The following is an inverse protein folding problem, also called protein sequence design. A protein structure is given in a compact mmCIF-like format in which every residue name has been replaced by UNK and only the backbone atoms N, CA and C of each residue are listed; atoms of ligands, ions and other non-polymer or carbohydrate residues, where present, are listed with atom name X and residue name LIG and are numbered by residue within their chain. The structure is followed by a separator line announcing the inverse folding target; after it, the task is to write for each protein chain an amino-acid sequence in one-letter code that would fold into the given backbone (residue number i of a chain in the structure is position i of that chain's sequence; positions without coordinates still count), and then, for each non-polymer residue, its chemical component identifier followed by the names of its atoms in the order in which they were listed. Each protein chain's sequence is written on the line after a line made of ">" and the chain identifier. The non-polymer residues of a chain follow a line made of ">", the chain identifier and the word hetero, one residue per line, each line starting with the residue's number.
data_IF_547197978318
#
_entry.id   IF_547197978318
#
_cell.length_a   1.000
_cell.length_b   1.000
_cell.length_c   1.000
_cell.angle_alpha   90.00
_cell.angle_beta   90.00
_cell.angle_gamma   90.00
#
_symmetry.space_group_name_H-M   'P 1'
#
loop_
_entity.id
_entity.type
_entity.pdbx_description
1 polymer ?
#
# COMPACT_ATOMS: atom_id res chain seq x y z
N UNK A 1 -2.29 -5.22 -72.17
CA UNK A 1 -3.06 -4.31 -71.29
C UNK A 1 -3.62 -3.16 -72.13
N UNK A 2 -3.10 -2.43 -72.70
CA UNK A 2 -3.22 -1.08 -73.85
C UNK A 2 -4.91 -1.82 -74.37
N UNK A 3 -4.51 -2.78 -75.47
CA UNK A 3 -5.69 -3.19 -76.33
C UNK A 3 -7.14 -3.41 -76.02
N UNK A 4 -7.60 -4.11 -74.24
CA UNK A 4 -8.58 -3.58 -73.41
C UNK A 4 -9.23 -2.19 -73.62
N UNK A 5 -8.38 -1.19 -73.59
CA UNK A 5 -9.06 0.07 -73.10
C UNK A 5 -8.47 1.14 -74.72
N UNK A 6 -8.40 0.41 -75.96
CA UNK A 6 -8.79 1.08 -77.37
C UNK A 6 -7.25 1.46 -77.74
N UNK A 7 -6.09 1.07 -76.82
CA UNK A 7 -4.74 1.82 -77.36
C UNK A 7 -4.11 0.63 -77.96
N UNK A 8 -2.99 1.11 -78.84
CA UNK A 8 -2.08 -0.04 -79.66
C UNK A 8 -1.55 -1.03 -78.76
N UNK A 9 -1.16 -2.44 -79.03
CA UNK A 9 -0.43 -3.47 -78.45
C UNK A 9 0.61 -2.56 -78.30
N UNK A 10 1.27 -3.08 -76.90
CA UNK A 10 2.40 -2.51 -76.07
C UNK A 10 2.18 -0.57 -75.27
N UNK A 11 1.37 0.08 -76.04
CA UNK A 11 1.48 0.90 -75.24
C UNK A 11 0.90 0.71 -73.99
N UNK A 12 0.90 1.53 -73.09
CA UNK A 12 0.85 1.24 -71.39
C UNK A 12 -0.37 3.05 -71.29
N UNK A 13 -1.01 3.24 -70.39
CA UNK A 13 -1.81 4.07 -70.69
C UNK A 13 -1.37 3.80 -69.01
N UNK A 14 -1.06 5.49 -68.23
CA UNK A 14 -1.76 5.40 -66.82
C UNK A 14 -2.87 5.40 -66.84
N UNK A 15 -4.03 4.68 -66.11
CA UNK A 15 -4.90 4.65 -65.76
C UNK A 15 -5.24 5.21 -63.80
N UNK A 16 -5.52 5.87 -63.45
CA UNK A 16 -5.94 6.69 -62.24
C UNK A 16 -7.23 5.54 -61.66
N UNK A 17 -7.16 5.04 -60.65
CA UNK A 17 -7.70 4.14 -59.70
C UNK A 17 -8.34 5.14 -58.98
N UNK A 18 -9.93 5.85 -58.44
CA UNK A 18 -9.43 6.87 -57.21
C UNK A 18 -9.51 8.35 -57.41
N UNK A 19 -9.95 8.70 -56.68
CA UNK A 19 -9.71 10.09 -56.41
C UNK A 19 -8.30 10.79 -55.34
N UNK A 20 -7.65 11.61 -55.83
CA UNK A 20 -6.42 11.98 -55.35
C UNK A 20 -6.63 12.27 -54.03
N UNK A 21 -7.39 12.69 -53.19
CA UNK A 21 -7.59 12.82 -51.84
C UNK A 21 -9.18 11.81 -50.99
N UNK A 22 -9.34 11.66 -50.02
CA UNK A 22 -10.23 10.75 -49.63
C UNK A 22 -10.33 11.13 -47.84
N UNK A 23 -11.50 11.52 -47.29
CA UNK A 23 -11.65 12.23 -46.38
C UNK A 23 -13.31 10.76 -45.51
N UNK A 24 -12.84 10.27 -44.47
CA UNK A 24 -13.21 9.56 -44.00
C UNK A 24 -13.86 9.92 -42.36
N UNK A 25 -15.03 9.81 -41.64
CA UNK A 25 -15.47 10.65 -40.97
C UNK A 25 -16.51 8.95 -40.10
N UNK A 26 -16.03 8.11 -39.30
CA UNK A 26 -16.85 6.93 -38.75
C UNK A 26 -16.88 7.22 -37.41
N UNK A 27 -17.91 6.61 -36.84
CA UNK A 27 -18.69 6.47 -35.29
C UNK A 27 -19.00 4.53 -35.51
N UNK A 28 -17.51 4.59 -33.93
CA UNK A 28 -18.02 3.20 -34.02
C UNK A 28 -18.28 2.07 -32.51
N UNK A 29 -19.24 1.70 -32.55
CA UNK A 29 -19.95 1.49 -31.16
C UNK A 29 -18.90 -0.15 -30.92
N UNK A 30 -18.16 -0.71 -29.89
CA UNK A 30 -18.11 -1.59 -29.94
C UNK A 30 -18.91 -2.17 -28.17
N UNK A 31 -19.33 -3.83 -27.95
CA UNK A 31 -19.91 -4.41 -27.41
C UNK A 31 -19.25 -4.93 -26.92
N UNK A 32 -18.92 -5.63 -25.25
CA UNK A 32 -18.31 -6.66 -24.95
C UNK A 32 -19.62 -7.77 -24.69
N UNK A 33 -20.15 -8.93 -25.18
CA UNK A 33 -20.71 -9.73 -24.74
C UNK A 33 -20.01 -10.50 -23.85
N UNK A 34 -19.05 -11.31 -24.28
CA UNK A 34 -18.71 -12.66 -23.62
C UNK A 34 -17.54 -12.58 -23.40
N UNK A 35 -16.83 -12.37 -22.27
CA UNK A 35 -15.22 -12.40 -21.91
C UNK A 35 -14.77 -13.15 -20.69
N UNK A 36 -14.26 -14.71 -20.46
CA UNK A 36 -14.16 -15.07 -19.76
C UNK A 36 -13.17 -14.49 -18.80
N UNK A 37 -12.37 -13.73 -18.78
CA UNK A 37 -11.76 -12.86 -18.23
C UNK A 37 -12.32 -11.68 -17.52
N UNK A 38 -12.70 -11.04 -18.20
CA UNK A 38 -14.10 -9.87 -17.41
C UNK A 38 -14.67 -10.70 -16.71
N UNK A 39 -15.60 -11.55 -16.69
CA UNK A 39 -16.21 -12.08 -15.55
C UNK A 39 -15.53 -12.38 -14.33
N UNK A 40 -14.06 -12.67 -13.79
CA UNK A 40 -13.11 -13.29 -12.80
C UNK A 40 -12.65 -11.93 -12.71
N UNK A 41 -12.22 -11.08 -13.51
CA UNK A 41 -12.01 -9.53 -12.98
C UNK A 41 -13.10 -8.95 -12.11
N UNK A 42 -14.39 -9.29 -12.48
CA UNK A 42 -15.38 -8.55 -11.29
C UNK A 42 -15.46 -9.30 -10.05
N UNK A 43 -15.43 -10.92 -10.15
CA UNK A 43 -14.92 -11.46 -8.82
C UNK A 43 -14.28 -10.97 -8.34
N UNK A 44 -13.09 -10.72 -9.13
CA UNK A 44 -11.71 -10.28 -8.05
C UNK A 44 -11.76 -8.59 -7.55
N UNK A 45 -12.66 -8.05 -8.34
CA UNK A 45 -12.86 -6.23 -7.65
C UNK A 45 -13.64 -6.33 -6.34
N UNK A 46 -13.61 -7.37 -5.92
CA UNK A 46 -14.63 -7.54 -4.95
C UNK A 46 -14.03 -7.85 -3.75
N UNK A 47 -12.58 -9.00 -4.12
CA UNK A 47 -11.50 -9.43 -3.11
C UNK A 47 -10.94 -8.06 -3.15
N UNK A 48 -10.04 -7.97 -3.93
CA UNK A 48 -9.52 -6.09 -3.63
C UNK A 48 -9.94 -5.18 -3.21
N UNK A 49 -11.16 -5.09 -2.96
CA UNK A 49 -11.65 -4.02 -2.43
C UNK A 49 -12.02 -4.50 -0.94
N UNK A 50 -11.92 -5.77 -0.53
CA UNK A 50 -11.68 -6.11 0.82
C UNK A 50 -10.52 -6.05 0.82
N UNK A 51 -9.86 -6.25 0.56
CA UNK A 51 -8.16 -6.34 0.98
C UNK A 51 -7.09 -4.81 0.94
N UNK A 52 -7.98 -3.87 0.19
CA UNK A 52 -8.04 -1.93 0.75
C UNK A 52 -8.52 -1.66 1.87
N UNK A 53 -9.69 -2.61 2.17
CA UNK A 53 -10.36 -2.02 3.45
C UNK A 53 -9.69 -2.56 4.89
N UNK A 54 -9.27 -3.80 4.82
CA UNK A 54 -8.80 -4.52 5.52
C UNK A 54 -7.18 -3.45 6.00
N UNK A 55 -6.42 -2.97 5.09
CA UNK A 55 -5.34 -2.62 4.89
C UNK A 55 -5.18 -1.26 5.61
N UNK A 56 -6.68 -0.77 5.50
CA UNK A 56 -7.07 0.65 6.05
C UNK A 56 -6.88 0.13 7.57
N UNK A 57 -7.81 -0.39 8.26
CA UNK A 57 -7.50 -1.03 9.31
C UNK A 57 -6.42 -1.54 10.07
N UNK A 58 -5.76 -2.33 9.24
CA UNK A 58 -4.15 -2.66 9.55
C UNK A 58 -3.87 -1.24 9.81
N UNK A 59 -3.57 -0.52 9.01
CA UNK A 59 -2.62 1.43 8.91
C UNK A 59 -3.23 1.73 10.21
N UNK A 60 -4.79 1.76 10.57
CA UNK A 60 -5.58 2.42 11.51
C UNK A 60 -4.85 1.71 13.21
N UNK A 61 -4.06 0.68 13.65
CA UNK A 61 -4.20 -0.08 14.50
C UNK A 61 -2.19 -0.08 14.73
N UNK A 62 -1.59 0.47 12.93
CA UNK A 62 -0.22 0.60 13.34
C UNK A 62 -0.15 2.09 13.62
N UNK A 63 -0.94 2.88 13.44
CA UNK A 63 -1.01 4.59 14.15
C UNK A 63 -1.30 4.02 15.32
N UNK A 64 -2.18 3.74 16.01
CA UNK A 64 -2.91 3.48 17.41
C UNK A 64 -1.19 2.87 18.24
N UNK A 65 -0.55 1.93 17.51
CA UNK A 65 0.64 1.24 17.96
C UNK A 65 1.70 2.37 18.09
N UNK A 66 2.00 2.90 17.22
CA UNK A 66 3.01 3.92 17.20
C UNK A 66 2.80 5.11 18.08
N UNK A 67 1.74 5.66 18.56
CA UNK A 67 1.26 6.80 18.95
C UNK A 67 1.22 5.96 20.59
N UNK A 68 1.24 5.26 21.10
CA UNK A 68 0.96 4.63 21.93
C UNK A 68 2.23 4.26 22.66
N UNK A 69 3.29 3.53 21.86
CA UNK A 69 4.53 3.14 22.21
C UNK A 69 5.63 4.88 22.25
N UNK A 70 5.00 6.09 21.39
CA UNK A 70 5.23 7.25 21.86
C UNK A 70 4.82 7.32 23.28
N UNK A 71 3.54 7.78 23.51
CA UNK A 71 3.08 8.12 24.46
C UNK A 71 3.86 7.42 26.15
N UNK A 72 4.12 6.19 25.94
CA UNK A 72 4.41 5.51 26.91
C UNK A 72 6.06 5.96 27.03
N UNK A 73 6.63 5.82 25.89
CA UNK A 73 8.26 6.34 26.32
C UNK A 73 8.53 8.20 26.59
N UNK A 74 7.19 8.87 26.05
CA UNK A 74 7.26 10.10 27.29
C UNK A 74 7.42 9.87 28.81
N UNK A 75 6.30 8.95 29.19
CA UNK A 75 6.00 8.43 30.64
C UNK A 75 6.84 8.37 31.09
N UNK A 76 7.59 7.06 30.26
CA UNK A 76 8.98 6.37 31.03
C UNK A 76 10.49 7.18 30.65
N UNK A 77 10.50 8.64 30.40
CA UNK A 77 11.26 9.89 30.37
C UNK A 77 11.24 10.63 31.68
N UNK A 78 9.45 11.00 31.85
CA UNK A 78 9.39 11.55 32.68
C UNK A 78 9.81 10.90 33.81
N UNK A 79 9.12 9.75 34.43
CA UNK A 79 9.04 9.13 35.27
C UNK A 79 10.98 9.18 36.01
N UNK A 80 11.85 8.38 34.74
CA UNK A 80 13.14 8.63 34.90
C UNK A 80 13.76 9.85 35.63
N UNK A 81 13.39 10.56 35.06
CA UNK A 81 13.76 12.22 35.25
C UNK A 81 13.52 12.45 37.01
N UNK A 82 12.23 12.18 37.17
CA UNK A 82 11.76 11.92 38.39
C UNK A 82 12.44 11.54 39.83
N UNK A 83 12.89 10.09 39.09
CA UNK A 83 13.47 9.27 39.93
C UNK A 83 15.31 9.57 39.98
N UNK A 84 15.92 10.19 39.30
CA UNK A 84 16.72 10.73 39.11
C UNK A 84 17.15 12.14 40.10
N UNK A 85 16.42 12.82 39.91
CA UNK A 85 16.26 14.34 40.70
C UNK A 85 16.14 13.75 42.41
N UNK A 86 14.86 12.91 42.56
CA UNK A 86 15.36 12.51 44.20
C UNK A 86 15.97 11.36 44.70
N UNK A 87 16.61 11.02 43.60
CA UNK A 87 17.92 10.36 44.44
C UNK A 87 18.79 11.46 44.27
N UNK A 88 19.10 11.94 43.28
CA UNK A 88 20.09 12.83 43.74
C UNK A 88 20.42 14.39 45.25
N UNK A 89 19.12 14.33 45.35
CA UNK A 89 18.53 14.97 46.16
C UNK A 89 19.10 14.56 47.48
N UNK A 90 18.57 13.52 47.77
CA UNK A 90 18.93 12.60 48.51
C UNK A 90 20.27 12.03 49.02
N UNK A 91 21.19 12.08 47.60
CA UNK A 91 22.64 11.61 47.82
C UNK A 91 22.90 12.92 48.34
N UNK A 92 23.03 14.28 48.24
CA UNK A 92 23.33 15.53 48.20
C UNK A 92 23.06 15.47 50.32
N UNK A 93 22.07 15.74 50.44
CA UNK A 93 21.62 15.19 52.01
C UNK A 93 22.57 14.51 52.41
N UNK A 94 22.90 13.58 52.09
CA UNK A 94 23.83 12.29 52.69
C UNK A 94 24.91 12.32 52.62
N UNK A 95 25.52 13.17 51.34
CA UNK A 95 26.65 13.99 51.69
C UNK A 95 27.16 14.90 52.31
N UNK A 96 26.30 15.50 52.57
CA UNK A 96 26.27 16.83 53.83
C UNK A 96 26.21 16.41 54.91
N UNK A 97 25.70 15.35 54.91
CA UNK A 97 25.51 14.60 56.44
C UNK A 97 27.39 13.94 56.78
N UNK A 98 27.61 13.04 55.98
CA UNK A 98 29.09 12.80 55.90
C UNK A 98 30.16 13.62 55.91
N UNK A 99 29.62 14.61 55.21
CA UNK A 99 31.19 15.31 55.16
C UNK A 99 31.13 16.06 56.82
N UNK A 100 30.15 16.18 57.60
CA UNK A 100 30.23 16.84 58.87
C UNK A 100 30.76 15.88 59.61
N UNK A 101 30.81 14.30 59.60
CA UNK A 101 31.10 13.42 60.05
C UNK A 101 32.81 13.20 60.08
N UNK A 102 33.07 13.40 58.66
CA UNK A 102 34.15 13.31 58.47
C UNK A 102 35.16 14.33 58.90
N UNK A 103 34.71 15.64 59.25
CA UNK A 103 35.04 16.63 59.98
C UNK A 103 35.48 16.32 61.23
N UNK A 104 34.67 15.53 61.84
CA UNK A 104 34.70 15.00 63.34
C UNK A 104 35.90 13.64 63.52
N UNK A 105 36.17 13.32 62.04
CA UNK A 105 36.92 12.23 62.30
C UNK A 105 36.48 10.95 62.57
N UNK A 106 35.45 10.45 62.44
CA UNK A 106 35.02 9.68 62.57
C UNK A 106 34.60 8.52 61.42
N UNK A 107 35.31 9.26 60.05
CA UNK A 107 35.00 8.53 58.49
C UNK A 107 36.22 8.93 57.78
N UNK A 108 36.57 8.15 56.90
CA UNK A 108 37.59 8.35 56.22
C UNK A 108 37.42 8.74 54.46
N UNK A 109 38.29 9.63 53.74
CA UNK A 109 38.08 10.61 53.22
C UNK A 109 37.25 9.73 52.02
N UNK A 110 38.42 8.67 51.63
CA UNK A 110 37.34 7.74 50.66
C UNK A 110 36.26 7.52 50.74
N UNK A 111 35.07 7.41 52.10
CA UNK A 111 33.81 7.38 51.93
C UNK A 111 33.03 8.56 51.38
N UNK A 112 33.51 9.25 51.58
CA UNK A 112 33.18 11.05 50.99
C UNK A 112 33.52 11.37 49.29
N UNK A 113 34.52 10.73 49.24
CA UNK A 113 35.38 11.09 47.71
C UNK A 113 34.03 9.51 47.10
N UNK A 114 33.77 8.80 47.17
CA UNK A 114 33.07 7.62 46.45
C UNK A 114 31.68 7.83 46.45
N UNK A 115 30.45 8.88 47.82
CA UNK A 115 29.78 9.15 47.14
C UNK A 115 30.14 10.43 46.68
N UNK A 116 30.76 11.09 46.54
CA UNK A 116 31.12 12.17 44.96
C UNK A 116 30.92 11.63 43.60
N UNK A 117 31.43 10.72 43.57
CA UNK A 117 31.69 9.86 42.47
C UNK A 117 30.32 9.59 42.10
N UNK A 118 29.54 8.90 43.24
CA UNK A 118 28.41 8.68 42.98
C UNK A 118 27.30 9.60 42.78
N UNK A 119 27.11 10.65 42.95
CA UNK A 119 26.48 12.34 42.87
C UNK A 119 26.85 12.51 41.85
N UNK A 120 27.93 12.66 41.12
CA UNK A 120 28.39 13.18 39.64
C UNK A 120 27.85 11.80 38.86
N UNK A 121 27.87 10.86 38.80
CA UNK A 121 27.37 9.98 38.04
C UNK A 121 26.00 10.01 38.01
N UNK A 122 25.06 10.38 38.53
CA UNK A 122 23.77 10.24 39.18
C UNK A 122 23.56 11.50 38.29
N UNK A 123 24.56 12.63 38.52
CA UNK A 123 24.03 14.19 37.97
C UNK A 123 24.14 13.99 36.29
N UNK A 124 25.05 13.37 35.93
CA UNK A 124 25.43 12.90 34.22
C UNK A 124 24.15 12.00 33.95
N UNK A 125 23.94 11.37 34.84
CA UNK A 125 22.17 10.33 34.00
C UNK A 125 21.30 11.70 34.02
N UNK A 126 21.19 12.40 34.86
CA UNK A 126 20.07 13.64 34.68
C UNK A 126 20.37 14.33 33.64
N UNK A 127 21.42 14.76 33.51
CA UNK A 127 21.72 15.54 32.57
C UNK A 127 21.27 14.88 31.17
N UNK A 128 21.70 13.53 30.65
CA UNK A 128 21.17 12.87 29.78
C UNK A 128 19.66 12.83 29.72
N UNK A 129 18.73 12.57 30.81
CA UNK A 129 17.59 12.53 30.58
C UNK A 129 16.76 13.73 30.41
N UNK A 130 17.28 14.79 30.72
CA UNK A 130 16.54 15.96 30.78
C UNK A 130 16.82 16.47 28.92
N UNK A 131 17.64 16.10 28.39
CA UNK A 131 17.97 16.30 26.71
C UNK A 131 17.21 15.34 26.25
N UNK A 132 16.74 13.99 26.87
CA UNK A 132 16.14 13.48 26.11
C UNK A 132 14.36 13.08 26.30
N UNK A 133 13.94 13.64 27.03
CA UNK A 133 12.54 14.26 27.22
C UNK A 133 11.87 14.78 26.63
N UNK A 134 12.43 16.29 26.16
CA UNK A 134 11.96 16.96 24.83
C UNK A 134 11.58 16.25 23.53
N UNK A 135 12.48 15.07 23.62
CA UNK A 135 12.82 14.58 22.08
C UNK A 135 11.57 13.82 21.77
N UNK A 136 11.38 12.63 23.23
CA UNK A 136 10.54 11.92 23.39
C UNK A 136 8.95 12.91 23.19
N UNK A 137 9.36 13.80 23.60
CA UNK A 137 7.41 14.53 23.48
C UNK A 137 7.80 15.26 22.00
N UNK A 138 8.70 15.53 21.20
CA UNK A 138 8.95 15.71 19.86
C UNK A 138 8.49 14.26 18.84
N UNK A 139 8.98 13.34 19.15
CA UNK A 139 8.50 12.39 18.73
C UNK A 139 6.95 11.64 18.81
N UNK A 140 6.27 11.81 20.20
CA UNK A 140 5.05 11.84 19.72
C UNK A 140 3.88 13.03 19.71
N UNK A 141 4.52 14.11 19.41
CA UNK A 141 4.11 14.96 18.39
C UNK A 141 3.70 14.79 17.18
N UNK A 142 4.87 14.13 16.26
CA UNK A 142 5.61 13.53 14.85
C UNK A 142 4.41 12.25 14.96
N UNK A 143 4.51 11.66 15.95
CA UNK A 143 3.02 10.36 16.08
C UNK A 143 2.01 10.82 15.75
N UNK A 144 1.37 11.64 16.42
CA UNK A 144 -0.26 12.53 16.48
C UNK A 144 -0.05 13.38 15.16
N UNK A 145 0.82 13.57 14.18
CA UNK A 145 0.46 14.53 13.03
C UNK A 145 0.54 16.10 13.43
N UNK A 146 1.38 16.60 14.86
CA UNK A 146 0.99 17.68 15.31
C UNK A 146 2.70 18.57 15.22
N UNK A 147 1.90 20.09 15.42
CA UNK A 147 3.84 20.67 14.97
C UNK A 147 4.63 20.06 15.98
N UNK A 148 5.50 19.83 15.93
CA UNK A 148 6.93 19.03 16.64
C UNK A 148 7.25 19.89 18.54
N UNK A 149 6.93 21.32 18.15
CA UNK A 149 7.09 22.02 19.19
C UNK A 149 5.25 22.25 20.44
N UNK A 150 4.89 21.24 20.11
CA UNK A 150 3.09 21.54 20.39
C UNK A 150 3.49 21.08 22.10
N UNK A 151 3.12 21.64 22.74
CA UNK A 151 2.92 21.10 24.26
C UNK A 151 1.65 20.38 24.53
N UNK A 152 1.94 19.03 24.73
CA UNK A 152 0.81 17.83 24.82
C UNK A 152 0.80 17.66 26.80
N UNK A 153 0.34 18.31 27.16
CA UNK A 153 0.61 17.40 28.89
C UNK A 153 -0.25 15.89 28.87
N UNK A 154 0.71 15.44 29.70
CA UNK A 154 0.11 14.08 29.60
C UNK A 154 -0.55 13.63 31.11
N UNK A 155 -1.85 12.93 30.84
CA UNK A 155 -2.72 12.96 32.09
C UNK A 155 -2.68 11.57 33.31
N UNK A 156 -1.73 10.57 32.47
CA UNK A 156 -1.67 8.86 32.93
C UNK A 156 -0.39 9.15 33.44
N UNK A 157 -0.58 8.38 34.43
CA UNK A 157 1.08 7.76 34.88
C UNK A 157 1.48 6.32 34.54
N UNK A 158 2.97 5.70 34.52
CA UNK A 158 3.11 5.18 34.15
C UNK A 158 2.69 3.89 35.01
N UNK A 159 2.71 3.53 36.26
CA UNK A 159 1.95 2.75 36.94
C UNK A 159 0.66 2.40 37.07
N UNK A 160 0.23 3.59 37.07
CA UNK A 160 -1.34 3.77 36.19
C UNK A 160 -1.57 3.29 35.13
N UNK A 161 -1.21 2.92 34.19
CA UNK A 161 -1.15 2.47 32.91
C UNK A 161 -1.20 0.85 33.10
N UNK A 162 0.28 0.43 33.48
CA UNK A 162 0.50 -1.07 33.73
C UNK A 162 -0.79 -1.36 34.49
N UNK A 163 -1.21 -1.10 35.38
CA UNK A 163 -1.94 -1.84 36.40
C UNK A 163 -4.02 -1.89 35.36
N UNK A 164 -3.98 -1.08 34.28
CA UNK A 164 -5.35 -1.00 33.90
C UNK A 164 -4.86 -2.09 32.35
N UNK A 165 -3.74 -1.73 32.05
CA UNK A 165 -3.11 -3.25 30.59
C UNK A 165 -3.40 -4.42 31.38
N UNK A 166 -2.62 -4.46 32.49
CA UNK A 166 -3.01 -6.46 32.76
C UNK A 166 -4.45 -6.65 33.46
N UNK A 167 -5.55 -6.03 33.88
CA UNK A 167 -7.06 -5.99 33.60
C UNK A 167 -7.34 -6.71 32.63
N UNK A 168 -7.33 -5.53 31.20
CA UNK A 168 -7.59 -6.28 29.84
C UNK A 168 -7.23 -7.18 29.26
N UNK A 169 -5.71 -7.69 29.62
CA UNK A 169 -5.75 -8.70 28.57
C UNK A 169 -5.78 -10.16 29.82
N UNK A 170 -6.34 -9.98 30.91
CA UNK A 170 -7.21 -10.96 31.67
C UNK A 170 -8.23 -11.61 30.93
N UNK A 171 -8.97 -10.68 30.29
CA UNK A 171 -10.47 -10.22 29.84
C UNK A 171 -10.73 -10.78 28.17
N UNK A 172 -9.22 -10.60 27.36
CA UNK A 172 -9.47 -11.09 25.80
C UNK A 172 -9.89 -12.66 25.72
N UNK A 173 -10.73 -12.78 24.79
CA UNK A 173 -10.84 -14.16 24.23
C UNK A 173 -10.29 -13.80 22.75
N UNK A 174 -8.78 -14.21 22.80
CA UNK A 174 -8.39 -14.30 21.68
C UNK A 174 -8.93 -15.45 20.22
N UNK A 175 -9.17 -14.41 19.43
CA UNK A 175 -9.10 -15.91 18.34
C UNK A 175 -8.99 -15.43 16.47
N UNK A 176 -7.68 -16.18 16.10
CA UNK A 176 -7.25 -16.09 15.04
C UNK A 176 -8.12 -15.32 14.23
N UNK A 177 -9.03 -15.87 13.96
CA UNK A 177 -10.12 -15.20 12.80
C UNK A 177 -10.25 -13.70 12.75
N UNK A 178 -10.11 -13.00 13.97
CA UNK A 178 -10.53 -11.57 14.22
C UNK A 178 -9.42 -10.89 14.00
N UNK A 179 -8.03 -11.52 13.90
CA UNK A 179 -7.16 -11.23 13.57
C UNK A 179 -6.73 -10.76 12.20
N UNK A 180 -6.09 -9.50 12.07
CA UNK A 180 -5.83 -8.60 10.81
C UNK A 180 -5.04 -8.49 10.06
N UNK A 181 -4.43 -9.27 10.42
CA UNK A 181 -3.20 -10.23 9.66
C UNK A 181 -3.03 -11.32 9.06
N UNK A 182 -3.83 -11.69 9.82
CA UNK A 182 -4.89 -13.17 9.35
C UNK A 182 -5.65 -13.21 8.32
N UNK A 183 -6.70 -12.30 8.86
CA UNK A 183 -7.40 -11.76 7.52
C UNK A 183 -7.31 -11.39 6.08
N UNK A 184 -6.08 -10.89 6.11
CA UNK A 184 -5.06 -10.10 4.89
C UNK A 184 -4.73 -11.16 4.11
N UNK A 185 -4.31 -12.03 5.41
CA UNK A 185 -3.62 -13.50 4.38
C UNK A 185 -4.39 -14.20 3.66
N UNK A 186 -5.68 -14.54 4.71
CA UNK A 186 -6.55 -15.22 3.93
C UNK A 186 -7.01 -14.52 2.96
N UNK A 187 -7.26 -13.31 2.26
CA UNK A 187 -7.95 -12.63 1.27
C UNK A 187 -7.04 -12.56 -0.07
N UNK A 188 -5.69 -12.56 0.64
CA UNK A 188 -4.33 -12.40 -0.34
C UNK A 188 -4.35 -13.97 -0.95
N UNK A 189 -4.39 -15.15 -0.20
CA UNK A 189 -4.83 -16.13 -0.74
C UNK A 189 -5.94 -16.72 -1.67
N UNK A 190 -6.94 -15.64 -1.62
CA UNK A 190 -8.29 -15.69 -2.23
C UNK A 190 -8.24 -15.19 -3.46
N UNK A 191 -7.63 -13.89 -3.77
CA UNK A 191 -6.77 -12.95 -4.58
C UNK A 191 -5.95 -14.21 -5.75
N UNK A 192 -5.03 -14.55 -5.02
CA UNK A 192 -4.21 -15.29 -5.69
C UNK A 192 -4.63 -16.35 -6.47
N UNK A 193 -5.78 -17.39 -5.87
CA UNK A 193 -6.85 -17.89 -6.85
C UNK A 193 -7.77 -17.48 -7.70
N UNK A 194 -7.88 -16.30 -7.60
CA UNK A 194 -8.89 -15.64 -8.66
C UNK A 194 -8.21 -15.44 -9.84
N UNK A 195 -6.68 -14.77 -9.60
CA UNK A 195 -5.74 -14.42 -10.65
C UNK A 195 -5.22 -16.17 -11.16
N UNK A 196 -5.83 -17.00 -10.91
CA UNK A 196 -5.12 -18.47 -11.76
C UNK A 196 -6.14 -18.81 -12.30
N UNK A 197 -7.42 -18.75 -11.55
CA UNK A 197 -8.91 -19.05 -12.33
C UNK A 197 -8.91 -18.13 -13.46
N UNK A 198 -8.48 -16.28 -13.59
CA UNK A 198 -8.19 -15.35 -14.49
C UNK A 198 -7.14 -16.04 -15.55
N UNK A 199 -6.10 -16.45 -15.42
CA UNK A 199 -5.16 -16.90 -16.26
C UNK A 199 -5.71 -18.05 -17.27
N UNK A 200 -6.71 -19.28 -16.48
CA UNK A 200 -7.51 -20.39 -17.16
C UNK A 200 -8.43 -19.59 -17.92
N UNK A 201 -9.13 -18.39 -17.44
CA UNK A 201 -10.41 -18.08 -18.56
C UNK A 201 -9.95 -17.25 -19.91
N UNK A 202 -8.77 -16.89 -19.78
CA UNK A 202 -8.00 -16.05 -20.87
C UNK A 202 -8.17 -17.26 -22.30
N UNK A 203 -8.51 -17.98 -21.75
CA UNK A 203 -8.20 -19.48 -23.12
C UNK A 203 -9.98 -19.76 -23.43
N UNK A 204 -10.78 -18.94 -23.15
CA UNK A 204 -11.73 -18.88 -23.24
C UNK A 204 -12.20 -18.00 -24.99
N UNK A 205 -12.99 -18.57 -26.06
CA UNK A 205 -13.41 -17.53 -26.85
C UNK A 205 -13.76 -16.08 -26.15
N UNK A 206 -13.59 -14.91 -26.34
CA UNK A 206 -14.29 -13.91 -26.56
C UNK A 206 -15.14 -12.60 -27.68
N UNK A 207 -16.40 -12.68 -27.04
CA UNK A 207 -17.34 -12.74 -28.24
C UNK A 207 -17.96 -10.71 -28.01
N UNK A 208 -17.62 -10.40 -29.08
CA UNK A 208 -18.21 -9.06 -29.11
C UNK A 208 -19.01 -8.23 -29.90
N UNK A 209 -19.90 -7.53 -29.95
CA UNK A 209 -20.45 -6.93 -31.21
C UNK A 209 -20.19 -5.46 -31.11
N UNK A 210 -20.33 -4.98 -32.64
CA UNK A 210 -20.13 -3.94 -33.25
C UNK A 210 -21.10 -3.30 -33.82
N UNK A 211 -21.27 -1.76 -34.09
CA UNK A 211 -21.75 -1.24 -34.63
C UNK A 211 -21.12 0.05 -35.22
N UNK A 212 -21.22 0.35 -36.55
CA UNK A 212 -20.26 1.89 -37.22
C UNK A 212 -20.85 2.12 -38.06
N UNK A 213 -20.82 3.53 -38.27
CA UNK A 213 -21.38 4.04 -39.34
C UNK A 213 -20.64 5.10 -39.56
N UNK A 214 -20.41 5.54 -40.68
CA UNK A 214 -19.69 6.49 -41.60
C UNK A 214 -19.82 7.15 -42.47
N UNK A 215 -19.63 7.98 -43.27
CA UNK A 215 -19.37 8.64 -44.36
C UNK A 215 -17.92 8.94 -44.92
N UNK A 216 -17.76 8.42 -46.25
CA UNK A 216 -16.81 8.82 -47.28
C UNK A 216 -17.01 9.78 -47.83
N UNK A 217 -15.97 10.88 -47.99
CA UNK A 217 -15.62 11.48 -49.59
C UNK A 217 -14.82 11.53 -50.07
N UNK A 218 -14.80 12.01 -51.34
CA UNK A 218 -13.74 11.49 -52.38
C UNK A 218 -13.95 12.81 -53.38
N UNK A 219 -12.47 13.41 -53.37
CA UNK A 219 -11.98 14.64 -54.55
C UNK A 219 -10.89 14.66 -55.05
N UNK A 220 -10.59 15.27 -56.26
CA UNK A 220 -9.53 15.01 -56.63
C UNK A 220 -8.81 16.58 -56.07
N UNK A 221 -9.86 17.37 -55.26
CA UNK A 221 -8.88 18.69 -54.52
C UNK A 221 -9.83 18.78 -53.24
N UNK A 222 -9.19 19.74 -52.47
CA UNK A 222 -9.65 19.48 -50.63
C UNK A 222 -10.63 20.32 -50.89
N UNK A 223 -11.85 20.06 -51.23
CA UNK A 223 -13.56 20.97 -51.09
C UNK A 223 -14.51 20.32 -50.72
N UNK A 224 -14.16 19.38 -49.48
CA UNK A 224 -14.67 18.38 -48.91
C UNK A 224 -15.70 19.20 -47.84
N UNK A 225 -15.54 20.50 -47.48
CA UNK A 225 -16.40 21.69 -46.75
C UNK A 225 -17.57 22.30 -47.69
N UNK A 226 -17.52 22.55 -48.78
CA UNK A 226 -18.30 22.77 -49.88
C UNK A 226 -19.69 21.89 -50.32
N UNK A 227 -21.07 22.44 -50.20
CA UNK A 227 -22.44 22.24 -50.12
C UNK A 227 -22.02 20.87 -51.77
N UNK A 228 -21.59 20.77 -52.70
CA UNK A 228 -21.05 20.48 -53.74
C UNK A 228 -20.78 18.71 -53.40
N UNK A 229 -20.14 18.88 -52.15
CA UNK A 229 -19.37 17.40 -52.35
C UNK A 229 -20.31 16.08 -51.78
N UNK A 230 -20.30 15.39 -52.69
CA UNK A 230 -20.99 14.06 -52.37
C UNK A 230 -20.41 13.12 -51.22
N UNK A 231 -21.20 12.62 -50.07
CA UNK A 231 -20.94 11.67 -48.95
C UNK A 231 -21.40 10.77 -49.71
N UNK A 232 -20.63 9.72 -48.90
CA UNK A 232 -21.12 8.61 -49.00
C UNK A 232 -21.31 7.57 -47.69
N UNK A 233 -22.39 7.80 -47.42
CA UNK A 233 -22.88 6.39 -46.04
C UNK A 233 -22.56 5.28 -45.91
N UNK A 234 -21.61 4.90 -44.90
CA UNK A 234 -21.51 3.27 -44.82
C UNK A 234 -22.06 3.12 -43.57
N UNK A 235 -22.47 2.15 -43.29
CA UNK A 235 -23.13 0.99 -42.41
C UNK A 235 -22.69 0.00 -41.74
N UNK A 236 -21.99 -0.39 -40.80
CA UNK A 236 -22.19 -2.24 -40.51
C UNK A 236 -22.25 -2.43 -38.99
N UNK A 237 -22.66 -4.31 -38.83
CA UNK A 237 -22.96 -4.36 -37.81
C UNK A 237 -22.67 -5.96 -37.79
N UNK A 238 -22.00 -6.11 -36.71
CA UNK A 238 -20.82 -7.61 -37.00
C UNK A 238 -20.94 -7.93 -35.40
N UNK A 239 -20.49 -9.17 -35.66
CA UNK A 239 -19.73 -9.87 -34.16
C UNK A 239 -19.09 -10.36 -34.54
N UNK A 240 -17.72 -10.57 -33.73
CA UNK A 240 -16.23 -10.42 -33.76
C UNK A 240 -16.47 -11.84 -32.78
N UNK A 241 -15.85 -13.13 -33.01
CA UNK A 241 -15.66 -13.74 -31.80
C UNK A 241 -14.01 -14.53 -32.19
N UNK A 242 -12.88 -14.05 -30.78
CA UNK A 242 -11.45 -13.90 -31.15
C UNK A 242 -11.29 -15.47 -29.97
N UNK A 243 -10.57 -16.83 -30.25
CA UNK A 243 -10.66 -17.62 -29.68
C UNK A 243 -8.88 -17.72 -29.83
N UNK A 244 -8.24 -17.98 -28.82
CA UNK A 244 -6.87 -17.79 -28.58
C UNK A 244 -6.35 -19.41 -29.12
N UNK A 245 -6.17 -19.96 -30.37
CA UNK A 245 -6.02 -21.69 -30.47
C UNK A 245 -4.64 -21.77 -30.22
N UNK A 246 -3.44 -20.80 -30.50
CA UNK A 246 -1.91 -21.19 -30.35
C UNK A 246 -1.49 -20.18 -29.55
N UNK A 247 -0.30 -20.36 -28.75
CA UNK A 247 0.03 -19.43 -28.22
C UNK A 247 1.79 -19.39 -27.73
N UNK A 248 2.12 -20.38 -28.23
CA UNK A 248 3.70 -20.56 -28.54
C UNK A 248 3.79 -20.58 -26.97
N UNK A 249 3.11 -21.80 -25.74
CA UNK A 249 3.13 -22.02 -24.63
C UNK A 249 3.15 -20.86 -23.73
N UNK A 250 3.09 -19.42 -23.88
CA UNK A 250 2.45 -18.30 -23.26
C UNK A 250 1.61 -18.99 -22.37
N UNK A 251 0.55 -19.46 -22.27
CA UNK A 251 -0.52 -18.92 -21.83
C UNK A 251 -0.40 -20.07 -20.66
N UNK A 252 0.29 -21.44 -20.99
CA UNK A 252 0.83 -22.71 -20.01
C UNK A 252 1.55 -21.81 -18.98
N UNK A 253 2.17 -21.11 -19.45
CA UNK A 253 3.55 -20.66 -18.89
C UNK A 253 2.99 -19.59 -17.65
N UNK A 254 2.18 -18.29 -18.25
CA UNK A 254 0.85 -17.86 -16.73
C UNK A 254 0.75 -18.71 -16.40
N UNK A 255 -0.07 -19.73 -16.58
CA UNK A 255 -0.95 -20.47 -16.01
C UNK A 255 -0.19 -21.05 -14.57
N UNK A 256 1.19 -21.46 -15.16
CA UNK A 256 1.99 -22.42 -13.91
C UNK A 256 2.85 -21.07 -13.25
N UNK A 257 2.92 -20.10 -13.68
CA UNK A 257 3.69 -19.30 -12.84
C UNK A 257 2.35 -18.55 -11.67
N UNK A 258 1.27 -18.12 -11.82
CA UNK A 258 -0.18 -18.50 -11.48
C UNK A 258 -0.36 -19.15 -10.60
N UNK A 259 -0.46 -20.99 -10.49
CA UNK A 259 0.21 -22.04 -9.68
C UNK A 259 0.84 -21.84 -8.51
N UNK A 260 2.45 -21.00 -8.76
CA UNK A 260 3.22 -21.14 -7.80
C UNK A 260 3.12 -19.96 -6.76
N UNK A 261 2.39 -19.00 -7.56
CA UNK A 261 2.10 -17.57 -6.58
C UNK A 261 0.56 -17.84 -5.23
N UNK A 262 -0.52 -18.84 -6.60
CA UNK A 262 -1.11 -19.37 -5.41
C UNK A 262 -0.09 -20.30 -4.13
N UNK A 263 0.53 -21.33 -4.17
CA UNK A 263 1.93 -21.90 -3.14
C UNK A 263 2.01 -20.79 -2.24
N UNK A 264 2.70 -20.18 -3.26
CA UNK A 264 3.73 -18.65 -2.40
C UNK A 264 2.45 -18.44 -1.19
N UNK A 265 1.25 -18.03 -1.41
CA UNK A 265 0.21 -16.93 -0.70
C UNK A 265 -0.14 -17.83 0.31
N UNK A 266 -0.29 -19.76 0.14
CA UNK A 266 -0.91 -20.99 0.60
C UNK A 266 0.45 -20.55 2.40
N UNK A 267 1.70 -20.80 1.49
CA UNK A 267 2.48 -20.92 2.53
C UNK A 267 2.81 -19.60 3.43
N UNK A 268 2.38 -18.49 2.73
CA UNK A 268 2.52 -17.24 3.97
C UNK A 268 1.30 -16.98 4.50
N UNK A 269 -0.10 -17.50 4.45
CA UNK A 269 -1.02 -17.73 4.93
C UNK A 269 -0.74 -18.74 6.47
N UNK A 270 0.12 -19.95 6.26
CA UNK A 270 0.50 -20.71 7.12
C UNK A 270 1.41 -19.91 8.13
N UNK A 271 2.01 -19.47 7.46
CA UNK A 271 3.73 -18.92 8.00
C UNK A 271 3.00 -17.61 9.19
N UNK A 272 2.06 -16.54 9.04
CA UNK A 272 1.05 -16.25 9.29
C UNK A 272 0.28 -16.82 10.76
N UNK A 273 -0.25 -17.90 10.30
CA UNK A 273 -0.58 -18.79 11.44
C UNK A 273 -0.28 -19.23 11.99
N UNK A 274 1.15 -19.59 12.34
CA UNK A 274 1.93 -20.15 13.01
C UNK A 274 2.63 -18.74 13.63
N UNK A 275 2.86 -17.93 13.42
CA UNK A 275 3.56 -16.70 13.99
C UNK A 275 2.42 -16.26 14.86
N UNK A 276 1.34 -16.37 14.78
CA UNK A 276 0.11 -15.93 15.86
C UNK A 276 -0.27 -16.93 16.87
N UNK A 277 0.26 -18.24 16.85
CA UNK A 277 0.23 -19.00 17.66
C UNK A 277 1.19 -19.40 18.66
N UNK A 278 2.22 -18.15 18.44
CA UNK A 278 3.51 -18.32 19.32
C UNK A 278 3.19 -17.29 19.97
#
# INVERSE_FOLDING_TARGET
>A
PGAYFGGNPGEYYPVQFGTEQSVDAAARLDQLIFDGSYLVGLQASSVFLKISRQNKVKSELEVKRLVTDAYVNVLLAEERKRILEKNLANLEDTLTDIRKVYQQGLVEVEQVEQLEITSASIQSALDYVLRLVPITHQILNMALGRDLNDNVALTDTLLGLCVKSENELISSDWDLEKNIDYQIAQNNLRSSKLLLKLERFRALPTISAFVASGYDGFNDDFTFFQKSQQWYDRSAIGLSVTLPIFTSGAGQSRTDQAKLNVAKAQTQLEQVEEELLL
#
